data_IF_159411063600
#
_entry.id   IF_159411063600
#
_cell.length_a   1.000
_cell.length_b   1.000
_cell.length_c   1.000
_cell.angle_alpha   90.00
_cell.angle_beta   90.00
_cell.angle_gamma   90.00
#
_symmetry.space_group_name_H-M   'P 1'
#
loop_
_entity.id
_entity.type
_entity.pdbx_description
1 polymer ?
#
# COMPACT_ATOMS: atom_id res chain seq x y z
N UNK A 1 37.25 13.12 -28.31
CA UNK A 1 36.60 14.26 -27.35
C UNK A 1 35.26 13.98 -27.20
N UNK A 2 34.61 13.67 -28.31
CA UNK A 2 33.22 12.49 -28.07
C UNK A 2 32.98 11.38 -27.07
N UNK A 3 34.25 11.06 -26.64
CA UNK A 3 33.78 9.41 -25.33
C UNK A 3 33.47 10.15 -24.05
N UNK A 4 34.36 11.25 -24.11
CA UNK A 4 34.29 12.16 -22.49
C UNK A 4 33.34 12.70 -22.11
N UNK A 5 32.14 13.34 -23.24
CA UNK A 5 31.13 13.89 -22.62
C UNK A 5 29.97 12.71 -22.40
N UNK A 6 29.61 11.73 -23.57
CA UNK A 6 29.30 10.29 -22.79
C UNK A 6 29.28 10.28 -21.37
N UNK A 7 30.76 9.78 -21.04
CA UNK A 7 30.46 9.61 -19.23
C UNK A 7 30.37 10.67 -18.86
N UNK A 8 30.34 12.16 -18.66
CA UNK A 8 29.81 12.65 -17.86
C UNK A 8 28.48 12.68 -18.06
N UNK A 9 27.67 12.91 -19.28
CA UNK A 9 26.49 12.58 -19.16
C UNK A 9 25.94 11.49 -18.42
N UNK A 10 26.38 10.41 -18.47
CA UNK A 10 25.70 9.09 -17.61
C UNK A 10 25.82 9.45 -16.00
N UNK A 11 27.42 9.69 -15.94
CA UNK A 11 27.70 9.85 -14.07
C UNK A 11 26.50 10.98 -13.59
N UNK A 12 26.27 12.16 -14.69
CA UNK A 12 25.05 13.06 -13.99
C UNK A 12 23.48 12.23 -13.70
N UNK A 13 23.47 11.96 -15.00
CA UNK A 13 22.27 10.67 -14.75
C UNK A 13 22.10 9.87 -13.85
N UNK A 14 22.68 9.39 -13.47
CA UNK A 14 23.11 8.15 -12.35
C UNK A 14 23.18 9.22 -10.98
N UNK A 15 23.77 10.03 -10.87
CA UNK A 15 23.67 10.88 -9.95
C UNK A 15 22.45 12.13 -9.38
N UNK A 16 21.99 12.42 -10.13
CA UNK A 16 20.14 12.94 -10.47
C UNK A 16 19.13 11.89 -10.42
N UNK A 17 19.13 10.56 -10.37
CA UNK A 17 18.44 9.25 -10.46
C UNK A 17 18.46 8.61 -8.65
N UNK A 18 19.43 9.14 -8.14
CA UNK A 18 19.88 8.74 -6.71
C UNK A 18 18.86 9.44 -5.61
N UNK A 19 19.17 10.06 -6.23
CA UNK A 19 17.84 11.61 -5.13
C UNK A 19 16.59 11.73 -5.03
N UNK A 20 15.97 10.88 -5.93
CA UNK A 20 14.65 11.10 -6.01
C UNK A 20 14.41 9.65 -5.27
N UNK A 21 15.20 8.74 -4.74
CA UNK A 21 14.57 7.46 -3.80
C UNK A 21 14.43 7.88 -2.53
N UNK A 22 14.05 8.98 -1.99
CA UNK A 22 13.74 9.49 -0.59
C UNK A 22 12.29 8.76 -0.13
N UNK A 23 12.08 7.18 0.40
CA UNK A 23 10.87 7.09 0.69
C UNK A 23 10.89 8.14 2.14
N UNK A 24 9.56 8.77 1.95
CA UNK A 24 8.82 9.19 3.16
C UNK A 24 8.38 8.22 3.81
N UNK A 25 8.22 7.38 5.28
CA UNK A 25 7.07 6.80 5.74
C UNK A 25 5.76 7.39 6.05
N UNK A 26 4.49 6.92 5.31
CA UNK A 26 3.34 7.30 5.55
C UNK A 26 3.09 7.63 7.10
N UNK A 27 1.80 8.58 7.18
CA UNK A 27 1.57 8.69 8.31
C UNK A 27 0.20 7.57 8.60
N UNK A 28 0.27 7.08 10.07
CA UNK A 28 -1.09 6.08 10.50
C UNK A 28 -2.53 6.37 9.57
N UNK A 29 -2.78 7.40 9.41
CA UNK A 29 -3.87 7.86 8.87
C UNK A 29 -4.07 7.65 7.78
N UNK A 30 -3.20 7.99 6.60
CA UNK A 30 -2.84 7.47 5.23
C UNK A 30 -3.18 5.76 5.26
N UNK A 31 -2.31 4.95 5.72
CA UNK A 31 -2.44 3.86 5.92
C UNK A 31 -3.83 3.56 6.41
N UNK A 32 -4.40 4.12 7.27
CA UNK A 32 -5.96 3.49 7.69
C UNK A 32 -6.55 3.46 6.44
N UNK A 33 -6.49 4.96 5.48
CA UNK A 33 -7.59 5.31 4.74
C UNK A 33 -7.32 4.15 3.23
N UNK A 34 -6.13 3.81 3.41
CA UNK A 34 -5.53 3.30 1.80
C UNK A 34 -5.88 1.64 2.26
N UNK A 35 -5.57 1.09 3.87
CA UNK A 35 -6.41 -0.19 3.74
C UNK A 35 -7.86 0.09 3.63
N UNK A 36 -8.74 0.84 4.40
CA UNK A 36 -10.23 0.84 4.15
C UNK A 36 -10.52 0.88 2.22
N UNK A 37 -9.77 1.54 1.55
CA UNK A 37 -10.06 1.59 0.26
C UNK A 37 -9.56 0.58 -0.31
N UNK A 38 -8.60 -0.48 0.25
CA UNK A 38 -7.99 -1.39 -0.66
C UNK A 38 -9.08 -3.01 -0.39
N UNK A 39 -9.55 -2.80 1.04
CA UNK A 39 -10.55 -3.75 1.43
C UNK A 39 -11.84 -3.44 1.10
N UNK A 40 -12.17 -2.56 0.65
CA UNK A 40 -13.73 -2.26 0.52
C UNK A 40 -14.02 -2.50 -0.61
N UNK A 41 -12.99 -2.59 -1.61
CA UNK A 41 -13.01 -3.56 -3.08
C UNK A 41 -13.41 -4.55 -3.08
N UNK A 42 -13.40 -5.53 -2.34
CA UNK A 42 -12.95 -6.90 -2.63
C UNK A 42 -14.31 -7.34 -1.58
N UNK A 43 -15.11 -8.24 -2.31
CA UNK A 43 -16.40 -9.04 -1.98
C UNK A 43 -16.14 -10.01 -0.72
N UNK A 44 -14.66 -10.04 -1.01
CA UNK A 44 -14.54 -11.00 0.52
C UNK A 44 -14.28 -10.77 2.06
N UNK A 45 -14.28 -9.35 1.79
CA UNK A 45 -13.88 -8.47 2.65
C UNK A 45 -14.56 -7.13 3.51
N UNK A 46 -15.04 -7.47 4.60
CA UNK A 46 -15.60 -6.49 5.39
C UNK A 46 -14.43 -5.54 6.64
N UNK A 47 -14.73 -4.69 6.20
CA UNK A 47 -13.61 -3.25 6.55
C UNK A 47 -13.84 -3.00 7.97
N UNK A 48 -13.37 -3.07 8.98
CA UNK A 48 -13.57 -2.77 10.54
C UNK A 48 -15.11 -2.56 10.44
N UNK A 49 -16.26 -3.91 10.37
CA UNK A 49 -17.38 -4.01 10.91
C UNK A 49 -17.67 -5.35 11.15
N UNK A 50 -17.43 -6.08 11.98
CA UNK A 50 -17.89 -7.05 12.88
C UNK A 50 -19.62 -7.49 12.67
N UNK A 51 -20.10 -6.37 12.89
CA UNK A 51 -21.69 -6.72 12.97
C UNK A 51 -21.88 -7.09 11.33
N UNK A 52 -21.59 -6.38 10.27
CA UNK A 52 -21.90 -6.42 9.08
C UNK A 52 -21.24 -8.13 8.91
N UNK A 53 -19.68 -8.51 9.42
CA UNK A 53 -19.85 -9.84 9.24
C UNK A 53 -20.40 -10.96 9.93
N UNK A 54 -20.55 -10.69 10.63
CA UNK A 54 -21.78 -11.88 11.36
C UNK A 54 -23.28 -11.49 10.63
N UNK A 55 -23.62 -10.68 9.98
CA UNK A 55 -24.85 -10.94 8.77
C UNK A 55 -24.44 -11.60 8.35
N UNK A 56 -23.43 -10.94 7.03
CA UNK A 56 -22.97 -12.18 6.40
C UNK A 56 -22.61 -13.62 6.16
N UNK A 57 -21.91 -13.71 7.97
CA UNK A 57 -21.92 -15.27 7.63
C UNK A 57 -22.79 -16.08 8.36
N UNK A 58 -24.11 -15.24 8.49
CA UNK A 58 -25.56 -16.22 9.04
C UNK A 58 -25.92 -16.50 7.52
N UNK A 59 -25.95 -15.75 6.77
CA UNK A 59 -26.88 -15.82 5.41
C UNK A 59 -25.64 -16.61 4.21
N UNK A 60 -24.69 -16.58 4.28
CA UNK A 60 -23.98 -17.54 3.41
C UNK A 60 -23.70 -18.86 3.97
N UNK A 61 -23.99 -19.07 5.63
CA UNK A 61 -23.65 -20.03 6.31
C UNK A 61 -21.96 -20.39 6.11
N UNK A 62 -21.21 -19.39 6.44
CA UNK A 62 -19.30 -20.01 5.97
C UNK A 62 -19.19 -19.32 7.57
N UNK A 63 -18.06 -19.53 8.30
CA UNK A 63 -17.32 -18.87 9.49
C UNK A 63 -16.34 -17.55 8.92
N UNK A 64 -16.53 -17.08 9.97
CA UNK A 64 -15.79 -15.87 10.37
C UNK A 64 -14.25 -16.11 10.33
N UNK A 65 -13.20 -15.48 9.19
CA UNK A 65 -11.78 -15.47 9.81
C UNK A 65 -11.61 -13.50 9.96
N UNK A 66 -11.51 -13.94 10.96
CA UNK A 66 -10.72 -12.02 11.47
C UNK A 66 -9.18 -11.86 11.55
N UNK A 67 -8.82 -10.66 10.80
CA UNK A 67 -7.88 -10.46 10.29
C UNK A 67 -7.09 -8.94 11.38
N UNK A 68 -6.56 -9.10 12.43
CA UNK A 68 -6.38 -7.91 13.38
C UNK A 68 -4.87 -7.47 12.94
N UNK A 69 -5.15 -6.37 12.13
CA UNK A 69 -3.57 -5.40 11.78
C UNK A 69 -3.07 -4.14 12.98
N UNK A 70 -2.17 -3.77 12.99
CA UNK A 70 -1.73 -3.50 14.03
C UNK A 70 -0.93 -2.07 12.92
N UNK A 71 -1.61 -0.63 12.72
CA UNK A 71 -1.01 0.22 12.18
C UNK A 71 -0.10 1.22 12.66
N UNK A 72 1.31 1.11 12.38
CA UNK A 72 2.22 2.11 13.12
C UNK A 72 2.38 3.57 13.07
#
# INVERSE_FOLDING_TARGET
MLRYDISKCLVFVATTLSLLCTSFGQDRDTKVRDDRQTFSKQDAWVYNNLTASFAEARDSKKPILAVLRCVP
#
